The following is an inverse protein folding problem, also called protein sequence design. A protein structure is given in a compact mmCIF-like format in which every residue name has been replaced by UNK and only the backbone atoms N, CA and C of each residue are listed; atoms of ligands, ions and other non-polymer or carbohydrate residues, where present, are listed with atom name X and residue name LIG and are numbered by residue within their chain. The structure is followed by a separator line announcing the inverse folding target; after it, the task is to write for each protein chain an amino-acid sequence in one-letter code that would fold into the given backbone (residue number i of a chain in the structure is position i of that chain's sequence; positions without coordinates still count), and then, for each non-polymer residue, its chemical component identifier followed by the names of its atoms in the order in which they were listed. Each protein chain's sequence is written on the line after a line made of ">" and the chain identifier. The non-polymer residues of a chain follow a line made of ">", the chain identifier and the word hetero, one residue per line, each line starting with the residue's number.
data_IF_926788877321
#
_entry.id   IF_926788877321
#
_cell.length_a   1.000
_cell.length_b   1.000
_cell.length_c   1.000
_cell.angle_alpha   90.00
_cell.angle_beta   90.00
_cell.angle_gamma   90.00
#
_symmetry.space_group_name_H-M   'P 1'
#
loop_
_entity.id
_entity.type
_entity.pdbx_description
1 polymer ?
#
# COMPACT_ATOMS: atom_id res chain seq x y z
N UNK A 1 2.22 -18.36 18.34
CA UNK A 1 2.83 -18.25 16.96
C UNK A 1 1.31 -16.69 16.70
N UNK A 2 2.12 -16.46 15.83
CA UNK A 2 1.05 -14.97 15.01
C UNK A 2 0.53 -16.02 13.96
N UNK A 3 -1.20 -15.44 13.90
CA UNK A 3 -1.44 -16.29 12.63
C UNK A 3 -1.30 -15.61 11.66
N UNK A 4 -1.15 -16.13 10.38
CA UNK A 4 -0.51 -15.85 9.21
C UNK A 4 -2.42 -15.00 8.63
N UNK A 5 -1.79 -13.70 8.51
CA UNK A 5 -2.53 -13.13 7.93
C UNK A 5 -2.88 -12.75 5.95
N UNK A 6 -1.39 -12.51 5.52
CA UNK A 6 -0.94 -13.16 4.09
C UNK A 6 0.37 -13.68 3.87
N UNK A 7 -0.20 -14.96 2.77
CA UNK A 7 1.19 -15.76 2.46
C UNK A 7 1.28 -15.53 0.63
N UNK A 8 2.49 -15.24 0.67
CA UNK A 8 2.67 -15.67 -1.15
C UNK A 8 3.52 -16.44 -1.27
N UNK A 9 3.33 -17.34 -1.76
CA UNK A 9 4.65 -18.55 -2.27
C UNK A 9 4.33 -18.71 -3.68
N UNK A 10 5.99 -18.50 -4.39
CA UNK A 10 6.69 -18.92 -5.34
C UNK A 10 5.46 -18.07 -6.76
N UNK A 11 5.44 -17.21 -6.56
CA UNK A 11 4.42 -15.58 -7.32
C UNK A 11 5.25 -15.26 -8.29
N UNK A 12 4.69 -16.18 -9.57
CA UNK A 12 5.05 -15.26 -11.02
C UNK A 12 4.01 -14.35 -11.36
N UNK A 13 4.41 -13.08 -11.90
CA UNK A 13 3.53 -12.46 -12.95
C UNK A 13 4.05 -12.17 -14.15
N UNK A 14 3.23 -12.04 -15.23
CA UNK A 14 3.27 -11.68 -16.65
C UNK A 14 2.38 -10.45 -16.77
N UNK A 15 3.07 -9.16 -17.79
CA UNK A 15 2.07 -8.95 -18.51
C UNK A 15 2.61 -9.44 -19.87
N UNK A 16 1.66 -10.19 -21.09
CA UNK A 16 1.97 -10.47 -22.01
C UNK A 16 3.27 -11.54 -21.68
N UNK A 17 4.48 -11.02 -22.48
CA UNK A 17 5.51 -12.06 -22.41
C UNK A 17 6.80 -11.36 -21.26
N UNK A 18 6.48 -10.52 -20.88
CA UNK A 18 7.22 -10.21 -19.88
C UNK A 18 6.66 -10.56 -18.76
N UNK A 19 7.85 -10.56 -17.58
CA UNK A 19 8.11 -11.84 -16.38
C UNK A 19 8.55 -10.49 -15.78
N UNK A 20 7.62 -9.92 -15.32
CA UNK A 20 7.47 -8.83 -14.13
C UNK A 20 8.27 -9.12 -12.23
N UNK A 21 7.58 -10.47 -11.93
CA UNK A 21 7.40 -11.08 -10.50
C UNK A 21 7.96 -12.47 -11.13
N UNK A 22 9.11 -13.07 -9.97
CA UNK A 22 9.65 -13.97 -10.51
C UNK A 22 10.30 -14.63 -9.23
N UNK A 23 8.99 -15.63 -8.81
CA UNK A 23 8.96 -16.23 -7.93
C UNK A 23 8.91 -15.82 -6.58
N UNK A 24 8.53 -14.57 -6.20
CA UNK A 24 8.28 -13.87 -5.24
C UNK A 24 7.56 -14.53 -4.22
N UNK A 25 8.10 -14.90 -2.81
CA UNK A 25 7.84 -15.37 -1.43
C UNK A 25 7.70 -14.50 -0.02
N UNK A 26 6.62 -14.63 0.74
CA UNK A 26 7.01 -14.47 1.48
C UNK A 26 5.89 -14.39 2.52
N UNK A 27 5.92 -14.31 4.16
CA UNK A 27 4.49 -14.72 5.04
C UNK A 27 4.46 -13.00 5.75
N UNK A 28 3.24 -12.78 5.88
CA UNK A 28 2.96 -11.46 6.91
C UNK A 28 1.70 -12.19 7.77
N UNK A 29 2.38 -11.69 9.14
CA UNK A 29 1.45 -11.97 10.47
C UNK A 29 0.39 -10.82 10.63
N UNK A 30 0.30 -10.60 11.87
CA UNK A 30 -0.49 -9.51 12.72
C UNK A 30 0.50 -8.12 12.67
N UNK A 31 0.72 -7.81 11.64
CA UNK A 31 1.77 -6.43 12.08
C UNK A 31 1.99 -6.05 10.33
N UNK A 32 2.75 -4.59 10.24
CA UNK A 32 3.19 -3.62 9.49
C UNK A 32 4.15 -4.26 8.65
N UNK A 33 4.21 -4.41 7.63
CA UNK A 33 4.94 -4.79 6.53
C UNK A 33 5.28 -3.73 5.56
N UNK A 34 6.35 -3.41 5.05
CA UNK A 34 7.08 -2.52 4.30
C UNK A 34 7.79 -3.46 3.30
N UNK A 35 7.56 -2.97 1.58
CA UNK A 35 7.81 -3.50 0.86
C UNK A 35 9.10 -2.10 -0.15
N UNK A 36 9.97 -2.32 0.42
CA UNK A 36 11.21 -1.50 -0.65
C UNK A 36 12.00 -1.79 -1.54
N UNK A 37 11.96 -0.49 -2.67
CA UNK A 37 12.41 -0.83 -4.10
C UNK A 37 12.58 0.01 -5.22
N UNK A 38 13.78 0.51 -5.73
CA UNK A 38 13.23 1.62 -6.96
C UNK A 38 12.29 0.97 -7.60
N UNK A 39 11.65 2.14 -8.34
CA UNK A 39 10.98 2.31 -9.50
C UNK A 39 11.12 1.15 -10.53
N UNK A 40 9.92 0.35 -10.73
CA UNK A 40 10.22 -0.99 -12.00
C UNK A 40 9.93 -2.02 -11.45
N UNK A 41 10.82 -2.21 -10.05
CA UNK A 41 10.92 -3.43 -9.63
C UNK A 41 9.56 -4.68 -9.35
N UNK A 42 8.86 -3.76 -9.77
CA UNK A 42 7.95 -5.13 -9.31
C UNK A 42 6.29 -4.73 -8.53
N UNK A 43 7.06 -3.69 -7.28
CA UNK A 43 6.13 -3.32 -6.55
C UNK A 43 4.53 -3.64 -6.86
N UNK A 44 4.37 -2.15 -7.69
CA UNK A 44 2.80 -2.43 -8.19
C UNK A 44 1.89 -3.33 -8.74
N UNK A 45 2.82 -4.24 -9.56
CA UNK A 45 2.52 -5.69 -9.75
C UNK A 45 2.40 -6.52 -8.64
N UNK A 46 3.05 -6.73 -7.69
CA UNK A 46 2.66 -7.41 -6.76
C UNK A 46 1.33 -7.12 -6.26
N UNK A 47 0.80 -5.71 -5.70
CA UNK A 47 -0.47 -5.33 -5.24
C UNK A 47 -1.76 -5.81 -6.15
N UNK A 48 -1.11 -5.04 -7.47
CA UNK A 48 -2.08 -5.73 -8.39
C UNK A 48 -2.56 -7.06 -8.60
N UNK A 49 -1.03 -7.91 -7.97
CA UNK A 49 -1.15 -9.58 -8.37
C UNK A 49 -2.35 -9.98 -6.78
N UNK A 50 -2.25 -9.21 -5.56
CA UNK A 50 -2.70 -9.80 -4.56
C UNK A 50 -4.14 -9.37 -5.00
N UNK A 51 -4.65 -8.24 -5.36
CA UNK A 51 -6.07 -7.56 -5.78
C UNK A 51 -6.71 -8.12 -6.57
N UNK A 52 -6.13 -9.03 -7.42
CA UNK A 52 -6.66 -9.82 -9.25
C UNK A 52 -7.09 -9.09 -9.40
N UNK A 53 -6.22 -7.88 -9.98
CA UNK A 53 -6.46 -6.80 -11.29
C UNK A 53 -5.73 -7.41 -12.61
N UNK A 54 -4.67 -8.30 -12.13
CA UNK A 54 -3.42 -8.39 -13.21
C UNK A 54 -4.49 -9.07 -14.67
N UNK A 55 -5.25 -9.74 -14.52
CA UNK A 55 -6.26 -10.19 -15.87
C UNK A 55 -7.31 -8.56 -16.37
N UNK A 56 -7.21 -7.64 -15.98
CA UNK A 56 -7.84 -6.37 -16.73
C UNK A 56 -6.77 -5.71 -17.18
N UNK A 57 -5.73 -6.06 -16.47
CA UNK A 57 -4.07 -4.95 -17.33
C UNK A 57 -3.56 -6.09 -18.37
N UNK A 58 -4.32 -6.97 -18.59
CA UNK A 58 -4.31 -7.98 -19.87
C UNK A 58 -2.91 -9.85 -19.12
N UNK A 59 -2.41 -9.34 -18.10
CA UNK A 59 -1.28 -10.20 -17.36
C UNK A 59 -2.18 -11.43 -16.72
N UNK A 60 -1.32 -12.08 -16.33
CA UNK A 60 -1.50 -13.56 -15.50
C UNK A 60 -0.53 -13.57 -14.26
N UNK A 61 -1.17 -14.73 -13.34
CA UNK A 61 -0.77 -14.72 -12.20
C UNK A 61 -0.05 -16.19 -12.13
N UNK A 62 1.05 -17.28 -11.70
CA UNK A 62 0.98 -18.15 -11.07
C UNK A 62 1.81 -18.06 -9.71
N UNK A 63 1.48 -19.58 -8.94
CA UNK A 63 1.90 -19.94 -7.68
C UNK A 63 0.69 -19.53 -6.65
N UNK A 64 0.83 -19.06 -5.30
CA UNK A 64 0.00 -18.96 -4.01
C UNK A 64 -0.42 -17.63 -3.66
N UNK A 65 -1.29 -17.00 -3.41
CA UNK A 65 -1.66 -15.97 -2.54
C UNK A 65 -2.71 -16.33 -1.67
N UNK A 66 -2.33 -16.16 -0.09
CA UNK A 66 -3.89 -16.87 0.39
C UNK A 66 -3.60 -15.76 1.61
N UNK A 67 -5.10 -15.48 1.74
CA UNK A 67 -5.60 -13.95 2.61
C UNK A 67 -6.25 -14.80 3.79
N UNK A 68 -5.73 -14.67 5.14
CA UNK A 68 -6.39 -15.85 6.53
C UNK A 68 -6.59 -17.15 6.00
N UNK A 69 -5.31 -17.59 5.27
CA UNK A 69 -5.70 -19.19 4.78
C UNK A 69 -6.48 -19.22 3.63
N UNK A 70 -7.15 -18.80 2.84
CA UNK A 70 -7.97 -18.44 1.91
C UNK A 70 -6.95 -18.11 0.25
N UNK A 71 -7.50 -19.08 -0.56
CA UNK A 71 -6.17 -18.55 -1.73
C UNK A 71 -6.81 -17.76 -2.50
N UNK A 72 -6.92 -16.62 -3.33
CA UNK A 72 -7.05 -15.68 -3.95
C UNK A 72 -7.15 -15.54 -5.75
N UNK A 73 -5.80 -16.29 -5.29
CA UNK A 73 -4.94 -16.40 -7.43
C UNK A 73 -6.50 -16.82 -7.90
N UNK A 74 -6.42 -16.16 -8.98
CA UNK A 74 -7.72 -16.69 -9.92
C UNK A 74 -9.49 -16.31 -9.34
N UNK A 75 -9.15 -15.23 -8.62
CA UNK A 75 -10.30 -14.85 -7.49
C UNK A 75 -10.74 -13.55 -8.33
N UNK A 76 -11.79 -12.72 -8.92
CA UNK A 76 -12.09 -11.71 -9.13
C UNK A 76 -11.75 -10.26 -8.02
N UNK A 77 -11.58 -9.47 -7.94
CA UNK A 77 -11.24 -8.06 -7.27
C UNK A 77 -12.38 -8.12 -6.18
N UNK A 78 -13.71 -8.13 -6.76
CA UNK A 78 -14.66 -7.38 -5.74
C UNK A 78 -14.68 -8.79 -4.53
N UNK A 79 -14.15 -9.97 -5.05
CA UNK A 79 -14.52 -11.33 -3.78
C UNK A 79 -13.23 -11.04 -3.26
N UNK A 80 -11.48 -10.78 -3.36
CA UNK A 80 -10.67 -10.20 -2.76
C UNK A 80 -11.22 -9.03 -1.80
N UNK A 81 -11.47 -7.29 -2.34
CA UNK A 81 -12.04 -6.95 -1.38
C UNK A 81 -13.03 -7.30 -0.42
N UNK A 82 -14.22 -7.96 -0.97
CA UNK A 82 -14.98 -8.88 0.15
C UNK A 82 -14.39 -9.25 1.15
N UNK A 83 -13.57 -9.99 0.83
CA UNK A 83 -12.93 -10.85 2.06
C UNK A 83 -12.10 -9.97 3.14
N UNK A 84 -11.76 -8.54 3.06
CA UNK A 84 -11.46 -7.68 3.83
C UNK A 84 -9.88 -7.34 3.60
N UNK A 85 -9.62 -7.03 1.98
CA UNK A 85 -8.86 -6.29 1.72
C UNK A 85 -8.85 -5.05 1.19
N UNK A 86 -8.40 -3.87 2.00
CA UNK A 86 -8.34 -2.24 0.95
C UNK A 86 -7.47 -2.19 0.58
N UNK A 87 -7.81 -1.39 -0.78
CA UNK A 87 -6.43 -1.11 -1.58
C UNK A 87 -6.40 0.64 -1.61
N UNK A 88 -4.81 0.94 -1.60
CA UNK A 88 -4.98 2.03 -2.28
C UNK A 88 -3.73 2.25 -3.30
N UNK A 89 -4.12 2.12 -4.68
CA UNK A 89 -3.23 2.73 -5.62
C UNK A 89 -2.77 3.57 -5.79
N UNK A 90 -1.67 3.32 -6.75
CA UNK A 90 -0.42 4.84 -6.94
C UNK A 90 -1.64 5.54 -8.10
N UNK A 91 -1.62 6.75 -7.79
CA UNK A 91 -1.87 7.98 -8.72
C UNK A 91 -3.41 8.07 -8.35
N UNK A 92 -4.34 7.96 -6.94
CA UNK A 92 -5.05 8.06 -6.50
C UNK A 92 -6.61 7.83 -6.61
N UNK A 93 -6.85 8.09 -7.92
CA UNK A 93 -7.67 7.19 -8.87
C UNK A 93 -9.32 7.34 -8.25
N UNK A 94 -8.91 8.58 -8.12
CA UNK A 94 -10.67 9.69 -8.06
C UNK A 94 -11.30 10.13 -9.03
N UNK A 95 -12.46 10.12 -9.14
CA UNK A 95 -14.13 10.61 -9.80
C UNK A 95 -13.83 12.41 -10.16
N UNK A 96 -12.93 12.57 -11.11
CA UNK A 96 -12.75 14.60 -10.86
C UNK A 96 -14.20 14.82 -10.76
N UNK A 97 -15.19 14.76 -10.97
CA UNK A 97 -16.37 15.28 -11.14
C UNK A 97 -17.13 14.86 -9.58
N UNK A 98 -16.99 13.82 -8.97
CA UNK A 98 -17.76 13.75 -7.65
C UNK A 98 -17.13 14.47 -6.42
N UNK A 99 -17.71 15.36 -5.61
CA UNK A 99 -17.22 15.54 -4.91
C UNK A 99 -16.82 14.79 -3.41
N UNK A 100 -16.24 15.53 -2.38
CA UNK A 100 -15.70 14.20 -1.22
C UNK A 100 -16.81 13.76 -0.44
N UNK A 101 -18.12 14.26 -0.60
CA UNK A 101 -19.05 13.45 0.60
C UNK A 101 -19.01 12.25 -0.39
N UNK A 102 -19.95 12.66 -2.04
CA UNK A 102 -20.29 11.59 -2.94
C UNK A 102 -19.20 10.41 -3.32
N UNK A 103 -17.83 10.81 -2.94
CA UNK A 103 -16.72 9.59 -2.80
C UNK A 103 -17.00 8.74 -1.67
N UNK A 104 -17.32 9.24 -0.76
CA UNK A 104 -17.16 8.37 1.01
C UNK A 104 -18.79 8.05 1.10
N UNK A 105 -19.48 8.19 0.37
CA UNK A 105 -21.19 7.65 0.11
C UNK A 105 -21.10 6.34 -0.82
N UNK A 106 -20.40 6.73 -1.64
CA UNK A 106 -20.59 5.61 -2.57
C UNK A 106 -20.34 4.32 -2.29
N UNK A 107 -19.31 3.93 -1.09
CA UNK A 107 -18.75 3.00 -0.11
C UNK A 107 -19.36 2.46 1.49
N UNK A 108 -20.37 3.64 2.44
CA UNK A 108 -20.96 3.61 2.73
C UNK A 108 -22.14 2.10 3.15
N UNK A 109 -21.21 1.40 3.65
CA UNK A 109 -22.11 0.04 3.40
C UNK A 109 -22.60 0.28 4.90
N UNK A 110 -23.98 -0.49 4.54
CA UNK A 110 -25.08 -0.26 5.55
C UNK A 110 -24.78 -1.54 6.52
N UNK A 111 -24.47 -0.98 7.24
CA UNK A 111 -24.96 -2.46 8.60
C UNK A 111 -23.54 -1.17 9.66
N UNK A 112 -23.12 -2.26 11.05
CA UNK A 112 -22.24 -1.72 11.77
C UNK A 112 -20.79 -2.00 11.63
N UNK A 113 -20.57 -0.96 10.43
CA UNK A 113 -19.21 -0.69 9.91
C UNK A 113 -18.18 -0.27 10.77
N UNK A 114 -17.27 -0.50 11.23
CA UNK A 114 -16.02 -0.13 12.02
C UNK A 114 -15.63 1.40 11.50
N UNK A 115 -15.56 1.57 10.01
CA UNK A 115 -15.82 2.88 9.51
C UNK A 115 -16.55 3.73 8.52
N UNK A 116 -17.15 4.68 9.20
CA UNK A 116 -17.86 5.60 8.35
C UNK A 116 -17.14 6.65 7.62
N UNK A 117 -18.40 7.64 7.08
CA UNK A 117 -17.47 8.87 6.38
C UNK A 117 -17.39 9.85 7.84
N UNK A 118 -17.88 9.67 8.97
CA UNK A 118 -17.78 10.72 10.17
C UNK A 118 -16.38 10.19 10.35
N UNK A 119 -15.81 8.77 10.37
CA UNK A 119 -14.64 8.54 11.55
C UNK A 119 -13.37 8.66 10.46
N UNK A 120 -13.74 8.99 9.15
CA UNK A 120 -12.80 9.59 7.88
C UNK A 120 -12.69 11.45 7.95
N UNK A 121 -13.42 11.53 7.98
CA UNK A 121 -13.81 13.43 8.40
C UNK A 121 -12.98 13.44 9.95
N UNK A 122 -12.89 12.50 11.04
CA UNK A 122 -12.36 12.77 11.97
C UNK A 122 -10.67 12.31 11.98
N UNK A 123 -10.60 11.31 10.96
CA UNK A 123 -9.14 11.00 10.65
C UNK A 123 -8.58 11.91 9.67
N UNK A 124 -9.20 12.88 9.16
CA UNK A 124 -8.89 13.60 7.57
C UNK A 124 -9.95 15.18 7.77
N UNK A 125 -9.31 16.14 8.88
CA UNK A 125 -10.34 17.10 9.03
C UNK A 125 -10.57 18.14 7.89
N UNK A 126 -9.46 18.14 7.00
CA UNK A 126 -9.25 18.87 6.10
C UNK A 126 -10.32 18.39 4.32
N UNK A 127 -10.56 17.20 4.87
CA UNK A 127 -11.42 16.69 4.06
C UNK A 127 -12.87 17.00 4.48
N UNK A 128 -13.42 17.42 5.73
CA UNK A 128 -14.24 17.66 6.39
C UNK A 128 -14.50 19.05 5.97
N UNK A 129 -13.52 20.35 5.63
CA UNK A 129 -13.96 21.08 5.34
C UNK A 129 -14.32 21.42 3.58
N UNK A 130 -13.89 20.52 2.84
CA UNK A 130 -13.63 20.46 1.67
C UNK A 130 -14.46 19.32 1.35
N UNK A 131 -15.74 18.90 1.70
CA UNK A 131 -16.95 17.28 1.52
C UNK A 131 -17.65 18.30 0.47
N UNK A 132 -17.92 19.57 0.04
CA UNK A 132 -18.44 20.04 -1.43
C UNK A 132 -17.58 20.18 -2.58
N UNK A 133 -16.52 20.04 -2.47
CA UNK A 133 -15.29 20.11 -3.39
C UNK A 133 -15.31 18.93 -4.38
N UNK A 134 -15.05 19.16 -6.08
CA UNK A 134 -15.13 17.74 -6.59
C UNK A 134 -13.78 17.73 -6.70
N UNK A 135 -13.69 16.13 -6.69
CA UNK A 135 -12.13 15.97 -6.87
C UNK A 135 -10.81 15.89 -7.00
N UNK A 136 -11.03 17.09 -8.84
CA UNK A 136 -10.16 17.96 -9.36
C UNK A 136 -10.27 19.07 -8.55
N UNK A 137 -10.49 20.04 -7.65
CA UNK A 137 -10.32 20.59 -7.00
C UNK A 137 -9.78 20.84 -5.77
N UNK A 138 -9.35 18.91 -5.60
CA UNK A 138 -8.39 18.97 -4.33
C UNK A 138 -7.43 19.05 -4.73
N UNK A 139 -6.43 19.00 -3.34
CA UNK A 139 -4.73 19.27 -3.42
C UNK A 139 -4.33 17.96 -3.81
N UNK A 140 -3.08 17.69 -4.48
CA UNK A 140 -2.56 16.25 -4.17
C UNK A 140 -2.05 15.41 -2.85
N UNK A 141 -2.58 16.05 -1.30
CA UNK A 141 -2.68 15.87 -0.46
C UNK A 141 -3.80 15.06 0.34
N UNK A 142 -4.87 16.17 -0.04
CA UNK A 142 -6.56 15.71 -0.01
C UNK A 142 -6.96 14.67 -0.74
N UNK A 143 -6.58 14.77 -1.81
CA UNK A 143 -6.62 13.77 -2.93
C UNK A 143 -5.95 12.05 -2.36
N UNK A 144 -5.23 12.30 -1.77
CA UNK A 144 -4.09 11.14 -1.15
C UNK A 144 -5.67 10.58 0.39
N UNK A 145 -5.44 11.53 0.82
CA UNK A 145 -6.59 11.27 2.24
C UNK A 145 -7.78 10.75 1.69
N UNK A 146 -8.37 11.49 0.64
CA UNK A 146 -9.59 10.31 0.18
C UNK A 146 -9.66 9.37 -0.25
N UNK A 147 -8.18 9.26 -1.05
CA UNK A 147 -8.10 7.84 -1.43
C UNK A 147 -8.11 6.65 -0.78
N UNK A 148 -7.52 7.09 0.61
CA UNK A 148 -7.09 6.19 1.49
C UNK A 148 -8.57 6.30 2.65
N UNK A 149 -9.11 7.33 2.97
CA UNK A 149 -10.52 7.24 3.26
C UNK A 149 -11.46 6.15 2.61
N UNK A 150 -11.56 6.17 1.20
CA UNK A 150 -12.39 5.39 0.35
C UNK A 150 -12.04 3.78 0.60
N UNK A 151 -10.56 3.39 0.84
CA UNK A 151 -10.49 1.87 0.86
C UNK A 151 -10.45 1.62 2.85
N UNK A 152 -10.54 2.67 3.75
CA UNK A 152 -10.81 2.75 5.28
C UNK A 152 -12.51 2.36 5.10
N UNK A 153 -13.19 2.21 4.17
CA UNK A 153 -14.81 2.53 4.67
C UNK A 153 -15.25 1.20 3.80
N UNK A 154 -14.26 0.13 3.25
CA UNK A 154 -14.27 -1.16 3.28
C UNK A 154 -14.27 -2.02 4.12
N UNK A 155 -13.82 -1.34 4.92
CA UNK A 155 -14.06 -2.00 6.48
C UNK A 155 -12.62 -3.09 6.43
N UNK A 156 -11.27 -3.02 6.12
CA UNK A 156 -10.86 -4.01 5.92
C UNK A 156 -9.95 -4.54 7.04
N UNK A 157 -9.32 -5.36 6.84
CA UNK A 157 -8.40 -6.14 7.74
C UNK A 157 -7.08 -5.89 7.62
N UNK A 158 -6.74 -5.82 5.92
CA UNK A 158 -5.46 -5.98 5.47
C UNK A 158 -5.62 -4.41 5.02
N UNK A 159 -5.10 -3.74 4.95
CA UNK A 159 -5.16 -2.18 3.98
C UNK A 159 -3.59 -2.54 3.42
N UNK A 160 -3.38 -2.56 2.10
CA UNK A 160 -2.60 -2.61 1.10
C UNK A 160 -2.43 -1.26 0.35
N UNK A 161 -1.21 -0.68 0.14
CA UNK A 161 -1.31 0.92 0.00
C UNK A 161 0.24 0.98 -1.27
N UNK A 162 0.14 1.42 -1.95
CA UNK A 162 0.57 1.09 -3.21
C UNK A 162 1.49 3.04 -3.26
N UNK A 163 3.00 3.13 -2.93
CA UNK A 163 3.70 4.77 -2.85
C UNK A 163 2.68 5.39 -2.43
N UNK A 164 2.25 5.67 -1.23
CA UNK A 164 0.68 6.44 -0.47
C UNK A 164 1.73 8.10 -0.54
N UNK A 165 3.09 7.63 -0.45
CA UNK A 165 3.49 9.18 -0.09
C UNK A 165 4.03 10.19 -1.66
N UNK A 166 3.80 9.12 -2.67
CA UNK A 166 4.78 9.69 -4.28
C UNK A 166 4.17 11.06 -4.38
N UNK A 167 4.90 12.22 -4.75
CA UNK A 167 4.24 13.63 -5.11
C UNK A 167 3.53 14.37 -4.10
N UNK A 168 4.17 13.82 -3.37
CA UNK A 168 3.19 14.79 -2.11
C UNK A 168 4.63 15.98 -0.90
N UNK A 169 4.01 16.79 -0.41
CA UNK A 169 4.82 17.40 0.64
C UNK A 169 5.35 16.95 1.42
N UNK A 170 6.36 17.14 2.42
CA UNK A 170 6.92 16.46 3.58
C UNK A 170 6.26 16.27 4.67
N UNK A 171 5.56 17.94 4.76
CA UNK A 171 4.64 17.87 5.72
C UNK A 171 3.42 17.24 5.89
N UNK A 172 2.88 17.04 4.63
CA UNK A 172 1.83 15.98 4.24
C UNK A 172 2.05 14.12 4.66
N UNK A 173 3.49 14.11 4.03
CA UNK A 173 4.12 12.49 4.30
C UNK A 173 3.73 12.25 5.76
N UNK A 174 4.56 13.00 6.95
CA UNK A 174 4.83 13.16 8.09
C UNK A 174 3.07 13.21 9.06
N UNK A 175 2.15 13.57 8.28
CA UNK A 175 0.83 13.50 8.63
C UNK A 175 0.37 11.69 8.11
N UNK A 176 0.35 11.63 7.03
CA UNK A 176 0.04 10.51 6.88
C UNK A 176 0.99 9.35 7.34
N UNK A 177 1.78 9.54 8.05
CA UNK A 177 2.79 8.30 8.80
C UNK A 177 2.46 8.09 10.13
N UNK A 178 2.14 9.49 11.18
CA UNK A 178 1.25 9.17 12.24
C UNK A 178 -0.40 8.65 12.12
N UNK A 179 -1.07 9.31 10.96
CA UNK A 179 -2.39 8.54 10.42
C UNK A 179 -1.70 6.95 10.44
N UNK A 180 -1.21 6.50 10.16
CA UNK A 180 -0.93 5.10 9.36
C UNK A 180 -0.34 4.10 10.56
N UNK A 181 0.45 4.77 11.64
CA UNK A 181 0.67 4.56 12.81
C UNK A 181 -0.25 4.02 13.60
N UNK A 182 -1.14 5.14 13.87
CA UNK A 182 -2.45 4.70 14.42
C UNK A 182 -3.38 4.19 13.72
N UNK A 183 -3.47 3.78 12.79
CA UNK A 183 -4.35 3.28 12.45
C UNK A 183 -3.59 1.40 12.51
N UNK A 184 -2.48 1.27 12.75
CA UNK A 184 -1.89 0.32 12.75
C UNK A 184 -1.45 -0.40 14.42
N UNK A 185 -1.84 0.63 15.57
CA UNK A 185 -2.28 0.77 16.86
C UNK A 185 -3.54 0.46 16.84
N UNK A 186 -4.42 0.51 16.53
CA UNK A 186 -5.63 -0.01 16.49
C UNK A 186 -6.15 -1.02 15.50
N UNK A 187 -4.89 -1.71 15.46
CA UNK A 187 -5.27 -3.50 14.80
C UNK A 187 -5.35 -3.48 13.58
N UNK A 188 -4.67 -2.75 12.62
CA UNK A 188 -5.16 -2.76 11.03
C UNK A 188 -3.74 -3.34 10.38
N UNK A 189 -4.01 -4.52 9.89
CA UNK A 189 -2.56 -4.58 9.53
C UNK A 189 -2.17 -4.04 8.12
N UNK A 190 -1.34 -3.43 7.74
CA UNK A 190 -0.45 -2.68 6.60
C UNK A 190 0.34 -3.39 5.80
N UNK A 191 -0.28 -3.57 4.51
CA UNK A 191 1.37 -3.72 3.76
C UNK A 191 1.68 -2.43 2.66
N UNK A 192 2.87 -2.02 3.08
CA UNK A 192 3.40 -0.68 2.79
C UNK A 192 3.97 -0.89 1.32
N UNK A 193 3.85 -0.58 0.33
CA UNK A 193 4.65 -0.74 -0.98
C UNK A 193 5.60 1.06 -0.90
N UNK A 194 6.51 1.56 -0.45
CA UNK A 194 7.39 2.31 -1.05
C UNK A 194 8.80 2.14 -1.58
N UNK A 195 8.89 3.27 -2.14
CA UNK A 195 10.33 3.84 -2.72
C UNK A 195 10.72 4.79 -1.77
N UNK A 196 10.83 5.55 -1.18
CA UNK A 196 10.79 6.06 0.49
C UNK A 196 11.46 5.62 0.97
N UNK A 197 12.85 4.90 1.89
CA UNK A 197 13.16 4.64 2.51
C UNK A 197 12.56 5.23 4.04
N UNK A 198 12.60 6.44 4.17
CA UNK A 198 11.78 7.03 5.31
C UNK A 198 10.97 6.84 5.89
N UNK A 199 9.42 6.89 5.03
CA UNK A 199 8.19 6.48 5.17
C UNK A 199 8.51 4.66 5.51
N UNK A 200 9.26 4.27 4.58
CA UNK A 200 8.96 2.71 4.94
C UNK A 200 9.17 2.51 6.71
N UNK A 201 10.40 2.34 6.58
CA UNK A 201 11.13 2.64 8.11
C UNK A 201 10.42 3.29 9.35
N UNK A 202 9.71 4.39 8.99
CA UNK A 202 9.11 4.60 10.23
C UNK A 202 7.52 4.29 10.38
N UNK A 203 6.82 3.43 9.59
CA UNK A 203 5.67 2.97 9.68
C UNK A 203 6.03 1.22 9.79
N UNK A 204 6.72 0.23 9.57
CA UNK A 204 6.97 -0.83 9.74
C UNK A 204 8.86 -1.07 10.19
N UNK A 205 8.15 -2.15 11.23
CA UNK A 205 9.80 -2.82 11.69
C UNK A 205 10.27 -3.41 10.63
N UNK A 206 9.41 -4.44 10.07
CA UNK A 206 9.63 -5.51 9.24
C UNK A 206 9.72 -4.98 7.82
N UNK A 207 11.17 -5.11 7.04
CA UNK A 207 11.40 -4.75 5.55
C UNK A 207 11.73 -5.79 4.62
N UNK A 208 10.95 -5.85 3.52
CA UNK A 208 11.25 -6.36 2.21
C UNK A 208 11.88 -5.97 1.32
N UNK A 209 13.06 -6.03 0.90
CA UNK A 209 13.78 -5.45 -0.28
C UNK A 209 13.47 -6.36 -1.93
N UNK A 210 12.55 -6.00 -2.27
CA UNK A 210 12.64 -5.50 -3.68
C UNK A 210 13.35 -5.58 -4.80
N UNK A 211 14.30 -6.21 -6.03
CA UNK A 211 15.14 -5.95 -7.22
C UNK A 211 14.37 -6.97 -8.22
N UNK A 212 14.09 -6.32 -9.22
CA UNK A 212 13.98 -7.27 -10.46
C UNK A 212 12.99 -8.12 -10.09
N UNK A 213 11.80 -7.67 -9.71
CA UNK A 213 10.30 -8.65 -9.45
C UNK A 213 11.14 -9.70 -8.84
N UNK A 214 12.21 -10.07 -7.54
CA UNK A 214 12.21 -10.45 -6.62
C UNK A 214 12.07 -10.36 -5.57
N UNK A 215 12.30 -10.49 -4.01
CA UNK A 215 12.66 -9.95 -2.86
C UNK A 215 13.57 -10.73 -2.45
N UNK A 216 14.53 -9.90 -2.27
CA UNK A 216 15.86 -10.53 -2.37
C UNK A 216 16.79 -10.29 -0.90
N UNK A 217 16.11 -9.75 0.01
CA UNK A 217 16.25 -9.51 1.64
C UNK A 217 15.07 -8.83 2.01
N UNK A 218 15.54 -9.68 3.36
CA UNK A 218 14.27 -9.31 4.44
C UNK A 218 15.12 -8.67 6.11
N UNK A 219 15.09 -7.63 6.39
CA UNK A 219 15.86 -7.22 7.00
C UNK A 219 14.60 -5.98 8.35
N UNK A 220 14.99 -5.44 9.20
CA UNK A 220 14.78 -4.45 10.04
C UNK A 220 14.71 -3.15 9.55
N UNK A 221 13.90 -2.20 9.91
CA UNK A 221 13.72 -0.74 9.59
C UNK A 221 15.13 -0.26 10.51
N UNK A 222 15.74 -0.64 11.22
CA UNK A 222 17.10 -0.15 12.15
C UNK A 222 18.05 -0.28 11.22
N UNK A 223 17.76 -1.61 10.83
CA UNK A 223 19.36 -2.30 9.65
C UNK A 223 19.11 -1.32 8.21
N UNK A 224 17.82 -1.51 8.06
CA UNK A 224 17.85 -0.81 6.65
C UNK A 224 17.82 0.37 6.96
N UNK A 225 18.20 1.24 8.30
CA UNK A 225 18.53 2.88 8.20
C UNK A 225 19.84 3.27 8.61
N UNK A 226 20.70 2.25 8.86
CA UNK A 226 21.90 2.25 9.38
C UNK A 226 22.69 1.98 8.45
N UNK A 227 22.22 0.99 8.05
CA UNK A 227 23.41 0.64 6.89
C UNK A 227 23.09 1.07 5.09
N UNK A 228 24.21 2.00 5.32
CA UNK A 228 24.83 2.66 3.80
C UNK A 228 24.57 1.63 2.56
N UNK A 229 25.48 1.20 2.56
CA UNK A 229 26.01 -0.41 1.76
C UNK A 229 24.96 -0.94 1.32
N UNK A 230 23.97 -1.30 2.36
CA UNK A 230 22.68 -2.14 2.08
C UNK A 230 21.81 -0.49 1.46
N UNK A 231 21.29 -0.57 1.52
CA UNK A 231 21.01 0.78 0.35
C UNK A 231 21.39 1.68 -0.65
N UNK A 232 22.64 1.43 -0.92
CA UNK A 232 23.19 1.75 -2.01
C UNK A 232 22.92 0.72 -2.81
N UNK A 233 23.38 -0.42 -2.56
CA UNK A 233 23.16 -1.96 -3.16
C UNK A 233 21.98 -1.90 -4.12
N UNK A 234 20.77 -2.00 -3.01
CA UNK A 234 20.05 -2.44 -3.36
C UNK A 234 18.68 -1.35 -3.98
N UNK A 235 18.89 -0.13 -3.28
CA UNK A 235 17.99 0.89 -3.59
C UNK A 235 18.51 2.28 -4.21
N UNK A 236 19.65 1.88 -4.66
CA UNK A 236 20.78 3.07 -5.36
C UNK A 236 20.75 4.67 -5.00
N UNK A 237 20.45 4.40 -3.44
CA UNK A 237 20.77 6.16 -3.09
C UNK A 237 22.34 5.93 -2.71
N UNK A 238 22.70 7.10 -4.05
CA UNK A 238 23.77 7.94 -3.96
C UNK A 238 24.56 8.55 -2.39
N UNK A 239 25.56 8.64 -1.87
CA UNK A 239 25.67 9.02 -0.62
C UNK A 239 26.15 10.62 -1.28
N UNK A 240 25.80 11.45 -1.05
CA UNK A 240 26.43 12.83 -0.97
C UNK A 240 27.70 13.00 -0.63
N UNK A 241 28.73 12.48 -1.51
CA UNK A 241 30.32 13.07 -0.84
C UNK A 241 30.08 14.20 0.09
N UNK A 242 31.00 13.79 1.40
CA UNK A 242 30.76 14.82 2.35
C UNK A 242 31.71 15.99 1.03
N UNK A 243 31.51 17.19 1.44
CA UNK A 243 32.38 18.30 0.73
C UNK A 243 34.14 18.25 1.46
N UNK A 244 34.71 17.78 0.50
CA UNK A 244 36.36 17.60 0.78
C UNK A 244 36.85 19.02 1.52
N UNK A 245 36.36 19.36 2.98
CA UNK A 245 37.88 20.36 3.89
C UNK A 245 38.74 20.61 2.97
#
# INVERSE_FOLDING_TARGET
>A
MSETVLSVEGLDAYYESAHVLQGVSFEMGEETVAIVGRNGMGKSTLCTAIMGLMPSLRGSVRGSIRFLGKELVGRPPEVIASAGIGYVPQGRRLFPSLSVDEHLRMLNSRGRAAWDAKQVYELFPQLAERRRHGGAELSGGEQQMLAIGRALLTNPKLLIMDEPSEGLAPTIVDHLVEVFQRLAEDGMHILLVEQKIGVAVALAKRQLVMVGGQIVLETTAEQLSSDRKMQQRYLGIETLAAPHE
#
